data_IF_535513390722
#
_entry.id   IF_535513390722
#
_cell.length_a   1.000
_cell.length_b   1.000
_cell.length_c   1.000
_cell.angle_alpha   90.00
_cell.angle_beta   90.00
_cell.angle_gamma   90.00
#
_symmetry.space_group_name_H-M   'P 1'
#
loop_
_entity.id
_entity.type
_entity.pdbx_description
1 polymer ?
#
# COMPACT_ATOMS: atom_id res chain seq x y z
N UNK A 1 19.24 3.70 7.87
CA UNK A 1 18.26 2.89 6.55
C UNK A 1 17.22 3.79 6.39
N UNK A 2 17.08 4.11 5.57
CA UNK A 2 15.11 4.60 5.26
C UNK A 2 14.46 3.72 5.68
N UNK A 3 12.97 4.03 5.90
CA UNK A 3 12.12 2.67 6.08
C UNK A 3 11.32 2.75 4.59
N UNK A 4 11.45 1.72 4.37
CA UNK A 4 10.89 1.00 2.94
C UNK A 4 9.31 1.99 2.72
N UNK A 5 8.97 2.37 1.56
CA UNK A 5 8.02 2.86 1.27
C UNK A 5 7.10 1.87 0.70
N UNK A 6 6.19 1.33 0.78
CA UNK A 6 5.33 0.20 0.39
C UNK A 6 3.55 0.65 0.90
N UNK A 7 2.50 0.09 -0.19
CA UNK A 7 1.50 -0.10 -0.04
C UNK A 7 1.14 -1.39 -1.17
N UNK A 8 -0.20 -2.26 -0.57
CA UNK A 8 -0.35 -3.20 -0.78
C UNK A 8 -0.59 -4.44 -0.19
N UNK A 9 -1.78 -5.68 -0.55
CA UNK A 9 -1.72 -6.62 -0.03
C UNK A 9 -0.47 -7.47 0.24
N UNK A 10 -0.35 -8.72 1.14
CA UNK A 10 0.33 -9.73 1.23
C UNK A 10 -0.07 -10.48 1.93
N UNK A 11 0.32 -11.63 1.43
CA UNK A 11 -0.66 -12.82 1.66
C UNK A 11 0.64 -14.18 2.13
N UNK A 12 0.31 -14.83 3.22
CA UNK A 12 0.78 -15.92 3.85
C UNK A 12 0.03 -17.58 3.06
N UNK A 13 0.88 -18.10 2.39
CA UNK A 13 0.53 -19.33 1.67
C UNK A 13 1.57 -20.58 1.12
N UNK A 14 1.32 -21.54 1.82
CA UNK A 14 2.03 -22.89 2.44
C UNK A 14 3.42 -22.60 3.06
N UNK A 15 4.54 -21.97 2.13
CA UNK A 15 5.62 -21.68 3.04
C UNK A 15 6.35 -20.51 2.44
N UNK A 16 5.64 -19.92 1.86
CA UNK A 16 6.16 -18.58 1.47
C UNK A 16 5.14 -17.70 1.69
N UNK A 17 5.49 -16.08 1.45
CA UNK A 17 4.73 -14.75 2.00
C UNK A 17 4.61 -14.43 0.31
N UNK A 18 3.88 -14.06 -0.39
CA UNK A 18 3.77 -13.13 -1.56
C UNK A 18 2.75 -11.72 -1.76
N UNK A 19 3.66 -10.88 -2.68
CA UNK A 19 2.18 -9.79 -3.21
C UNK A 19 1.06 -10.43 -3.22
N UNK A 20 0.06 -9.60 -2.78
CA UNK A 20 -1.56 -10.24 -3.29
C UNK A 20 -1.80 -9.03 -3.53
N UNK A 21 -3.09 -9.24 -4.24
CA UNK A 21 -4.80 -8.73 -4.49
C UNK A 21 -6.27 -9.75 -3.79
N UNK A 22 -6.67 -8.98 -3.49
CA UNK A 22 -7.84 -9.04 -3.42
C UNK A 22 -8.94 -9.49 -5.01
N UNK A 23 -9.53 -10.12 -4.92
CA UNK A 23 -10.27 -10.51 -6.03
C UNK A 23 -11.56 -9.68 -5.87
N UNK A 24 -12.31 -9.23 -7.11
CA UNK A 24 -13.97 -8.12 -6.72
C UNK A 24 -14.59 -8.72 -5.41
N UNK A 25 -15.00 -9.70 -5.40
CA UNK A 25 -16.04 -10.46 -4.16
C UNK A 25 -15.09 -10.51 -2.88
N UNK A 26 -14.01 -10.75 -2.63
CA UNK A 26 -12.82 -10.76 -1.45
C UNK A 26 -12.63 -12.00 -1.33
N UNK A 27 -13.46 -13.05 -2.04
CA UNK A 27 -13.50 -14.85 -1.44
C UNK A 27 -12.24 -15.43 -2.68
N UNK A 28 -11.40 -14.55 -2.87
CA UNK A 28 -10.85 -14.80 -4.05
C UNK A 28 -9.05 -13.90 -3.55
N UNK A 29 -8.03 -14.85 -3.52
CA UNK A 29 -6.64 -13.90 -3.52
C UNK A 29 -5.66 -14.33 -4.59
N UNK A 30 -5.25 -12.98 -5.58
CA UNK A 30 -4.44 -13.45 -6.31
C UNK A 30 -2.92 -13.39 -5.74
N UNK A 31 -2.36 -14.21 -5.61
CA UNK A 31 -0.61 -14.30 -5.26
C UNK A 31 -0.15 -13.83 -6.52
N UNK A 32 0.98 -13.11 -6.69
CA UNK A 32 1.88 -12.59 -7.35
C UNK A 32 3.31 -13.33 -7.41
N UNK A 33 4.00 -13.52 -8.22
CA UNK A 33 5.42 -13.43 -8.34
C UNK A 33 6.39 -13.52 -9.48
N UNK A 34 7.84 -12.99 -9.35
CA UNK A 34 8.79 -12.80 -10.44
C UNK A 34 9.03 -14.04 -10.93
N UNK A 35 9.30 -14.91 -10.36
CA UNK A 35 9.84 -16.31 -10.30
C UNK A 35 8.38 -17.45 -11.15
N UNK A 36 8.54 -18.67 -11.91
CA UNK A 36 7.95 -19.40 -11.94
C UNK A 36 7.92 -20.77 -11.10
N UNK A 37 6.29 -20.56 -10.34
CA UNK A 37 6.16 -20.98 -9.42
C UNK A 37 4.83 -22.61 -9.64
N UNK A 38 4.95 -23.76 -8.90
CA UNK A 38 3.99 -24.56 -9.24
C UNK A 38 2.79 -24.29 -8.85
N UNK A 39 1.90 -24.49 -10.10
CA UNK A 39 0.45 -23.81 -9.77
C UNK A 39 0.22 -22.78 -9.74
N UNK A 40 1.28 -21.52 -10.61
CA UNK A 40 1.73 -20.16 -10.75
C UNK A 40 1.08 -19.90 -12.38
N UNK A 41 0.76 -19.38 -12.89
CA UNK A 41 0.27 -19.06 -14.48
C UNK A 41 0.96 -17.84 -14.85
N UNK A 42 1.74 -17.83 -16.10
CA UNK A 42 2.69 -16.86 -16.71
C UNK A 42 1.24 -15.42 -16.69
N UNK A 43 1.57 -13.90 -16.82
CA UNK A 43 1.15 -13.48 -16.93
C UNK A 43 2.04 -12.34 -17.25
N UNK A 44 2.02 -11.05 -17.89
CA UNK A 44 2.71 -10.33 -18.85
C UNK A 44 3.92 -9.30 -17.50
N UNK A 45 5.11 -10.46 -17.84
CA UNK A 45 6.24 -9.84 -17.02
C UNK A 45 5.99 -9.86 -15.02
N UNK A 46 5.32 -11.34 -15.25
CA UNK A 46 5.20 -11.73 -13.68
C UNK A 46 4.29 -13.46 -13.78
N UNK A 47 4.23 -13.98 -12.28
CA UNK A 47 3.76 -15.44 -12.43
C UNK A 47 2.77 -14.99 -11.46
N UNK A 48 1.16 -15.50 -11.96
CA UNK A 48 0.37 -15.37 -10.47
C UNK A 48 -0.21 -16.80 -10.20
N UNK A 49 -1.07 -16.59 -8.71
CA UNK A 49 -2.05 -17.84 -8.59
C UNK A 49 -2.92 -17.35 -7.82
N UNK A 50 -4.37 -17.44 -8.44
CA UNK A 50 -5.45 -17.61 -7.55
C UNK A 50 -5.71 -18.57 -6.94
N UNK A 51 -6.13 -18.18 -5.37
CA UNK A 51 -6.78 -19.16 -4.32
C UNK A 51 -7.57 -18.54 -3.42
N UNK A 52 -8.54 -19.27 -3.01
CA UNK A 52 -9.31 -19.01 -2.13
C UNK A 52 -8.98 -18.20 -0.86
N UNK A 53 -9.46 -17.33 -0.34
CA UNK A 53 -9.35 -16.60 0.92
C UNK A 53 -9.24 -17.47 2.11
N UNK A 54 -10.29 -18.70 1.93
CA UNK A 54 -9.83 -19.53 3.39
C UNK A 54 -8.72 -20.29 3.35
N UNK A 55 -7.61 -20.26 1.91
CA UNK A 55 -6.55 -21.21 1.76
C UNK A 55 -5.36 -20.30 2.18
N UNK A 56 -5.43 -18.84 2.25
CA UNK A 56 -4.02 -18.26 2.60
C UNK A 56 -3.89 -18.33 4.35
N UNK A 57 -3.05 -18.37 5.09
CA UNK A 57 -2.99 -18.90 6.41
C UNK A 57 -3.28 -17.22 7.23
N UNK A 58 -2.89 -16.24 6.24
CA UNK A 58 -2.61 -14.26 6.53
C UNK A 58 -2.79 -13.21 5.63
N UNK A 59 -3.65 -12.69 5.88
CA UNK A 59 -3.87 -11.71 4.29
C UNK A 59 -3.84 -10.30 5.30
N UNK A 60 -2.61 -9.50 5.27
CA UNK A 60 -2.62 -8.00 5.46
C UNK A 60 -2.75 -7.32 4.67
N UNK A 61 -3.07 -5.90 4.94
CA UNK A 61 -2.57 -4.31 4.38
C UNK A 61 -1.45 -4.26 4.84
N UNK A 62 -0.48 -4.17 4.36
CA UNK A 62 0.80 -2.90 4.27
C UNK A 62 0.50 -1.86 3.54
N UNK A 63 1.01 -0.81 4.51
CA UNK A 63 1.11 0.53 4.24
C UNK A 63 1.91 1.17 4.84
N UNK A 64 2.95 2.39 4.45
CA UNK A 64 3.78 3.11 5.10
C UNK A 64 2.62 4.56 5.26
N UNK A 65 2.70 4.60 6.71
CA UNK A 65 2.14 6.02 7.18
C UNK A 65 3.29 7.12 7.82
N UNK A 66 2.10 7.91 7.50
CA UNK A 66 3.33 9.27 8.37
C UNK A 66 2.44 10.33 9.14
N UNK A 67 2.83 11.51 9.50
CA UNK A 67 2.67 12.59 10.11
C UNK A 67 3.49 14.19 9.17
N UNK A 68 2.43 14.92 8.38
CA UNK A 68 2.78 16.21 7.78
C UNK A 68 2.01 17.34 7.88
N UNK A 69 2.40 18.14 8.45
CA UNK A 69 2.06 19.75 9.05
C UNK A 69 1.18 19.33 10.22
N UNK A 70 1.18 18.23 11.15
CA UNK A 70 0.83 17.69 12.09
C UNK A 70 -0.99 16.70 11.95
N UNK A 71 -0.46 16.89 10.54
CA UNK A 71 -1.79 15.36 10.37
C UNK A 71 -1.87 14.33 9.69
N UNK A 72 -2.12 13.26 10.10
CA UNK A 72 -1.81 11.66 9.43
C UNK A 72 -1.82 12.07 7.79
N UNK A 73 -0.60 11.04 7.25
CA UNK A 73 -0.36 10.68 5.88
C UNK A 73 -0.82 8.95 5.52
N UNK A 74 -0.58 8.63 4.09
CA UNK A 74 0.17 7.74 3.49
C UNK A 74 1.31 7.99 2.65
N UNK A 75 2.12 7.72 2.88
CA UNK A 75 3.49 7.73 2.24
C UNK A 75 2.89 6.82 0.68
N UNK A 76 3.19 7.10 -0.53
CA UNK A 76 3.16 6.79 -1.99
C UNK A 76 3.98 6.12 -2.54
N UNK A 77 5.00 7.21 -2.65
CA UNK A 77 6.15 7.14 -3.32
C UNK A 77 7.08 8.22 -2.81
N UNK A 78 8.59 7.66 -3.21
CA UNK A 78 9.73 8.58 -2.78
C UNK A 78 10.44 8.74 -3.67
N UNK A 79 10.86 9.68 -4.28
CA UNK A 79 11.73 9.84 -5.24
C UNK A 79 12.75 10.79 -5.23
N UNK A 80 13.44 11.52 -6.39
CA UNK A 80 14.19 12.59 -6.76
C UNK A 80 13.48 14.19 -6.05
N UNK A 81 12.22 14.05 -6.06
CA UNK A 81 11.47 15.29 -5.52
C UNK A 81 10.66 15.30 -4.11
N UNK A 82 11.00 14.51 -3.46
CA UNK A 82 10.96 14.28 -2.37
C UNK A 82 9.54 12.73 -1.51
N UNK A 83 8.64 13.25 -0.86
CA UNK A 83 7.69 12.19 -0.77
C UNK A 83 6.67 11.97 -0.98
N UNK A 84 5.96 11.55 -1.99
CA UNK A 84 4.05 11.41 -2.66
C UNK A 84 3.39 11.17 -1.34
N UNK A 85 2.58 11.98 -1.10
CA UNK A 85 1.76 11.61 -0.04
C UNK A 85 0.42 11.99 0.06
N UNK A 86 -0.33 10.82 0.49
CA UNK A 86 -2.28 11.40 0.57
C UNK A 86 -2.44 11.71 1.94
N UNK A 87 -3.20 12.85 1.62
CA UNK A 87 -4.18 13.00 3.08
C UNK A 87 -5.16 12.22 3.88
N UNK A 88 -4.98 11.80 4.94
CA UNK A 88 -5.67 10.47 5.48
C UNK A 88 -6.80 10.73 6.42
N UNK A 89 -6.82 12.57 6.85
CA UNK A 89 -7.63 13.18 7.63
C UNK A 89 -9.19 13.76 7.25
N UNK A 90 -9.68 13.91 8.48
CA UNK A 90 -10.97 13.81 7.59
C UNK A 90 -11.48 14.92 7.51
N UNK A 91 -10.64 16.31 6.67
CA UNK A 91 -11.04 17.38 6.47
C UNK A 91 -10.11 18.21 5.17
N UNK A 92 -11.18 18.40 3.98
CA UNK A 92 -10.26 18.79 3.01
C UNK A 92 -10.01 20.15 2.66
N UNK A 93 -10.69 21.17 3.79
CA UNK A 93 -10.11 22.73 4.10
C UNK A 93 -8.76 22.34 5.15
N UNK A 94 -8.56 21.53 5.70
CA UNK A 94 -7.44 21.30 6.48
C UNK A 94 -6.46 20.79 5.53
N UNK A 95 -6.44 19.97 4.35
CA UNK A 95 -5.79 19.33 3.43
C UNK A 95 -5.08 20.53 2.41
N UNK A 96 -6.32 21.61 1.64
CA UNK A 96 -5.66 22.37 0.76
C UNK A 96 -4.68 23.41 1.75
N UNK A 97 -5.09 23.68 3.35
CA UNK A 97 -4.35 24.82 3.68
C UNK A 97 -3.03 24.16 3.83
N UNK A 98 -2.47 22.79 3.66
CA UNK A 98 -1.26 22.36 3.84
C UNK A 98 -1.03 21.77 2.79
N UNK A 99 -1.53 22.44 1.39
CA UNK A 99 -1.09 22.40 0.36
C UNK A 99 -1.28 21.73 -0.20
N UNK A 100 -1.89 20.38 0.07
CA UNK A 100 -2.47 19.08 -0.68
C UNK A 100 -3.75 19.86 -1.56
N UNK A 101 -3.51 19.24 -2.76
CA UNK A 101 -4.21 19.40 -3.95
C UNK A 101 -4.87 18.12 -3.94
N UNK A 102 -6.65 18.08 -4.41
CA UNK A 102 -7.67 17.61 -5.16
C UNK A 102 -7.42 16.35 -6.28
N UNK A 103 -6.98 15.15 -5.56
CA UNK A 103 -7.25 14.19 -6.75
C UNK A 103 -8.09 13.63 -7.90
N UNK A 104 -9.01 13.23 -6.34
CA UNK A 104 -10.42 12.90 -6.74
C UNK A 104 -11.22 13.09 -6.00
N UNK A 105 -12.66 13.23 -5.84
CA UNK A 105 -13.53 13.39 -4.80
C UNK A 105 -13.08 13.10 -2.89
N UNK A 106 -12.61 14.17 -2.79
CA UNK A 106 -12.16 14.01 -1.19
C UNK A 106 -11.13 12.82 -1.06
N UNK A 107 -9.99 13.08 -2.20
CA UNK A 107 -8.66 12.54 -1.95
C UNK A 107 -7.73 13.73 -2.25
N UNK A 108 -6.58 13.79 -1.56
CA UNK A 108 -5.83 14.93 -1.39
C UNK A 108 -4.14 14.21 -1.39
N UNK A 109 -3.50 14.65 -2.34
CA UNK A 109 -1.90 14.54 -2.42
C UNK A 109 -1.40 15.80 -2.92
N UNK A 110 0.26 15.46 -2.35
CA UNK A 110 1.32 16.36 -2.41
C UNK A 110 2.67 15.71 -2.44
N UNK A 111 3.27 16.33 -3.17
CA UNK A 111 4.99 15.98 -3.03
C UNK A 111 5.66 16.63 -2.06
N UNK A 112 6.34 16.62 -1.17
CA UNK A 112 6.99 17.15 0.03
C UNK A 112 8.32 16.75 0.31
N UNK A 113 9.38 17.69 0.88
CA UNK A 113 10.53 17.66 1.09
C UNK A 113 10.44 16.06 2.56
N UNK A 114 11.56 15.54 2.40
CA UNK A 114 11.21 14.34 3.14
C UNK A 114 11.53 14.58 4.31
N UNK A 115 12.33 15.66 4.94
CA UNK A 115 12.82 15.86 6.12
C UNK A 115 11.61 16.52 6.82
N UNK A 116 10.27 17.29 5.84
CA UNK A 116 9.11 17.72 6.55
C UNK A 116 8.12 16.75 7.20
N UNK A 117 8.07 15.16 6.58
CA UNK A 117 7.49 14.06 7.13
C UNK A 117 7.76 13.76 8.33
N UNK A 118 6.98 13.19 9.16
CA UNK A 118 7.60 12.71 10.59
C UNK A 118 6.68 11.42 10.95
N UNK A 119 7.27 10.58 11.76
CA UNK A 119 6.59 9.19 12.22
C UNK A 119 6.31 8.23 11.37
N UNK A 120 7.28 8.27 10.33
CA UNK A 120 7.29 7.07 9.13
C UNK A 120 6.92 5.75 9.49
N UNK A 121 6.21 4.87 9.16
CA UNK A 121 6.70 3.25 10.13
C UNK A 121 5.63 2.74 8.91
N UNK A 122 5.66 1.47 8.52
CA UNK A 122 5.15 0.45 8.12
C UNK A 122 3.90 -0.16 8.88
N UNK A 123 2.77 -0.31 8.44
CA UNK A 123 1.43 -0.58 8.93
C UNK A 123 1.39 -2.03 8.67
N UNK A 124 0.71 -3.16 9.61
CA UNK A 124 0.35 -4.14 8.56
C UNK A 124 -0.99 -4.07 9.62
N UNK A 125 -2.50 -4.15 8.28
CA UNK A 125 -3.78 -4.23 8.86
C UNK A 125 -3.86 -5.90 8.41
N UNK A 126 -4.51 -6.49 9.59
CA UNK A 126 -4.94 -7.78 9.25
C UNK A 126 -6.41 -7.26 8.28
N UNK A 127 -6.39 -8.11 7.36
CA UNK A 127 -7.49 -8.54 6.41
C UNK A 127 -8.50 -9.72 6.60
N UNK A 128 -9.85 -9.48 7.92
CA UNK A 128 -10.82 -10.68 7.82
C UNK A 128 -10.94 -11.69 6.77
#
# INVERSE_FOLDING_TARGET
MSVPITSGFVARFEERTFPAALGPDSDEVVLFSEEELAGFEAASGYWRRTVKRAGVEWLVLVRTVAAFGGEPCIVLDEDEDGLHIAYTGHSGMKAEALGYWMVDHGAYEVVVPREEVFSIRVERIPVP
#
